data_IF_061500890695
#
_entry.id   IF_061500890695
#
_cell.length_a   1.000
_cell.length_b   1.000
_cell.length_c   1.000
_cell.angle_alpha   90.00
_cell.angle_beta   90.00
_cell.angle_gamma   90.00
#
_symmetry.space_group_name_H-M   'P 1'
#
loop_
_entity.id
_entity.type
_entity.pdbx_description
1 polymer ?
#
# COMPACT_ATOMS: atom_id res chain seq x y z
N UNK A 1 2.66 7.28 -1.80
CA UNK A 1 1.46 8.25 -2.10
C UNK A 1 1.62 9.86 -2.00
N UNK A 2 2.94 9.67 -0.75
CA UNK A 2 3.33 11.01 -0.21
C UNK A 2 3.98 12.07 -1.75
N UNK A 3 4.50 11.50 -3.17
CA UNK A 3 4.92 11.60 -4.22
C UNK A 3 3.80 11.93 -5.12
N UNK A 4 2.74 11.73 -5.01
CA UNK A 4 1.49 12.21 -6.11
C UNK A 4 1.17 13.45 -5.54
N UNK A 5 0.99 14.19 -6.85
CA UNK A 5 0.38 15.23 -7.21
C UNK A 5 1.64 16.20 -6.41
N UNK A 6 3.04 16.03 -7.28
CA UNK A 6 4.48 17.04 -7.10
C UNK A 6 4.56 17.32 -8.36
N UNK A 7 4.98 18.77 -8.85
CA UNK A 7 5.67 18.98 -9.82
C UNK A 7 7.69 18.22 -10.01
N UNK A 8 7.24 18.09 -8.62
CA UNK A 8 8.88 17.85 -8.69
C UNK A 8 9.13 16.64 -8.20
N UNK A 9 8.53 15.63 -8.24
CA UNK A 9 9.22 14.23 -7.07
C UNK A 9 10.38 14.12 -6.69
N UNK A 10 10.52 13.58 -5.88
CA UNK A 10 12.15 13.32 -5.28
C UNK A 10 12.81 11.98 -6.20
N UNK A 11 14.01 12.24 -6.69
CA UNK A 11 14.76 11.02 -7.35
C UNK A 11 14.63 10.33 -6.02
N UNK A 12 14.06 8.47 -6.51
CA UNK A 12 14.61 7.40 -6.35
C UNK A 12 16.06 7.23 -5.16
N UNK A 13 15.98 6.18 -4.63
CA UNK A 13 17.23 5.68 -3.92
C UNK A 13 18.39 5.36 -5.50
N UNK A 14 19.64 6.09 -4.67
CA UNK A 14 21.39 6.32 -5.48
C UNK A 14 21.60 4.86 -5.30
N UNK A 15 22.46 4.74 -6.51
CA UNK A 15 23.27 3.11 -6.38
C UNK A 15 22.31 1.98 -6.22
N UNK A 16 21.27 2.07 -6.44
CA UNK A 16 20.65 0.48 -6.96
C UNK A 16 21.24 -0.31 -7.83
N UNK A 17 21.89 0.06 -8.47
CA UNK A 17 22.39 -0.75 -9.33
C UNK A 17 23.98 -1.30 -9.18
N UNK A 18 24.32 -0.61 -7.94
CA UNK A 18 25.86 -1.51 -7.57
C UNK A 18 25.71 -2.09 -6.78
N UNK A 19 24.43 -1.73 -5.37
CA UNK A 19 23.38 -3.13 -4.90
C UNK A 19 23.08 -4.29 -5.23
N UNK A 20 22.63 -4.17 -6.79
CA UNK A 20 21.78 -5.36 -6.92
C UNK A 20 22.68 -6.13 -7.38
N UNK A 21 24.28 -5.65 -8.04
CA UNK A 21 25.12 -6.30 -8.59
C UNK A 21 26.15 -6.89 -7.75
N UNK A 22 26.71 -5.98 -6.32
CA UNK A 22 27.34 -7.03 -4.92
C UNK A 22 26.67 -7.54 -4.04
N UNK A 23 25.21 -8.22 -3.74
CA UNK A 23 24.65 -8.58 -3.07
C UNK A 23 23.92 -9.91 -4.04
N UNK A 24 23.42 -9.72 -5.90
CA UNK A 24 23.05 -9.97 -6.07
C UNK A 24 21.61 -10.53 -6.15
N UNK A 25 20.80 -9.37 -6.24
CA UNK A 25 19.69 -8.55 -5.51
C UNK A 25 18.62 -8.91 -7.59
N UNK A 26 17.80 -9.81 -7.72
CA UNK A 26 17.05 -9.53 -8.37
C UNK A 26 15.90 -8.21 -8.34
N UNK A 27 15.55 -7.51 -8.87
CA UNK A 27 14.72 -6.33 -8.96
C UNK A 27 13.48 -6.71 -10.31
N UNK A 28 12.23 -7.03 -10.03
CA UNK A 28 11.47 -6.55 -11.16
C UNK A 28 10.32 -6.14 -10.70
N UNK A 29 9.49 -5.27 -11.79
CA UNK A 29 8.10 -4.62 -12.04
C UNK A 29 7.18 -5.35 -11.93
N UNK A 30 6.36 -5.12 -12.24
CA UNK A 30 5.05 -5.97 -12.48
C UNK A 30 3.76 -5.07 -12.21
N UNK A 31 2.78 -5.57 -13.15
CA UNK A 31 1.42 -4.96 -12.80
C UNK A 31 0.78 -5.53 -11.99
N UNK A 32 -0.36 -5.60 -11.00
CA UNK A 32 -1.37 -6.21 -10.32
C UNK A 32 -2.17 -6.73 -11.42
N UNK A 33 -2.56 -5.70 -12.62
CA UNK A 33 -3.85 -6.12 -13.32
C UNK A 33 -3.44 -7.60 -14.31
N UNK A 34 -2.55 -7.67 -14.51
CA UNK A 34 -1.42 -9.19 -14.88
C UNK A 34 -1.97 -10.15 -14.50
N UNK A 35 -2.53 -10.11 -13.21
CA UNK A 35 -3.02 -11.45 -12.38
C UNK A 35 -4.35 -11.19 -12.43
N UNK A 36 -5.07 -10.62 -13.17
CA UNK A 36 -6.56 -10.95 -12.36
C UNK A 36 -7.38 -11.86 -12.47
N UNK A 37 -6.76 -13.46 -13.21
CA UNK A 37 -7.57 -14.47 -12.83
C UNK A 37 -6.96 -15.44 -11.65
N UNK A 38 -5.95 -14.97 -11.16
CA UNK A 38 -5.73 -15.24 -9.40
C UNK A 38 -6.40 -14.48 -8.66
N UNK A 39 -7.03 -13.32 -8.92
CA UNK A 39 -7.37 -12.99 -7.52
C UNK A 39 -8.49 -13.35 -6.79
N UNK A 40 -9.32 -14.66 -7.24
CA UNK A 40 -10.12 -15.40 -6.25
C UNK A 40 -9.19 -16.09 -5.33
N UNK A 41 -8.97 -16.77 -5.95
CA UNK A 41 -7.31 -17.57 -5.55
C UNK A 41 -6.69 -16.73 -4.14
N UNK A 42 -6.24 -15.86 -4.47
CA UNK A 42 -5.35 -14.55 -3.41
C UNK A 42 -6.64 -14.41 -2.70
N UNK A 43 -7.15 -13.62 -2.67
CA UNK A 43 -8.42 -13.34 -1.52
C UNK A 43 -8.85 -14.50 -0.48
N UNK A 44 -8.68 -15.80 -1.11
CA UNK A 44 -9.23 -16.85 -0.33
C UNK A 44 -8.15 -16.98 0.62
N UNK A 45 -7.15 -17.24 0.05
CA UNK A 45 -5.57 -17.57 1.19
C UNK A 45 -5.12 -16.41 1.89
N UNK A 46 -5.54 -15.28 1.49
CA UNK A 46 -5.65 -13.90 2.45
C UNK A 46 -6.37 -13.68 3.57
N UNK A 47 -7.83 -14.70 3.40
CA UNK A 47 -9.03 -14.80 4.30
C UNK A 47 -8.76 -15.54 5.59
N UNK A 48 -8.09 -16.94 5.22
CA UNK A 48 -7.96 -17.92 5.57
C UNK A 48 -6.40 -17.30 6.63
N UNK A 49 -5.62 -16.20 6.14
CA UNK A 49 -4.70 -15.90 7.19
C UNK A 49 -5.01 -15.24 8.36
N UNK A 50 -6.03 -14.13 7.40
CA UNK A 50 -6.71 -13.15 8.56
C UNK A 50 -7.24 -14.32 9.57
N UNK A 51 -8.86 -14.86 8.99
CA UNK A 51 -9.04 -15.58 10.09
C UNK A 51 -8.46 -16.37 11.48
N UNK A 52 -7.48 -16.97 11.01
CA UNK A 52 -6.28 -17.71 11.34
C UNK A 52 -5.33 -16.60 12.24
N UNK A 53 -5.14 -15.53 12.49
CA UNK A 53 -4.61 -14.59 12.81
C UNK A 53 -3.10 -14.71 12.66
N UNK A 54 -2.68 -15.69 11.52
CA UNK A 54 -1.32 -15.71 10.57
C UNK A 54 -0.86 -14.37 9.65
N UNK A 55 -2.28 -13.49 9.47
CA UNK A 55 -1.81 -12.05 9.09
C UNK A 55 -2.46 -11.14 9.94
N UNK A 56 -1.80 -9.97 10.35
CA UNK A 56 -2.37 -8.69 11.14
C UNK A 56 -2.92 -8.02 10.04
N UNK A 57 -4.48 -7.34 9.77
CA UNK A 57 -4.42 -6.08 8.81
C UNK A 57 -4.50 -4.84 9.99
N UNK A 58 -3.52 -4.19 9.41
CA UNK A 58 -3.79 -2.69 10.01
C UNK A 58 -4.67 -1.57 9.36
N UNK A 59 -5.74 -1.26 10.17
CA UNK A 59 -6.52 -0.25 9.50
C UNK A 59 -6.39 0.72 10.67
N UNK A 60 -6.52 2.09 9.91
CA UNK A 60 -6.19 3.36 10.64
C UNK A 60 -7.98 3.92 10.34
N UNK A 61 -8.99 4.19 11.24
CA UNK A 61 -9.91 4.35 10.88
C UNK A 61 -10.62 5.50 11.38
N UNK A 62 -11.10 6.43 10.41
CA UNK A 62 -11.83 7.56 10.93
C UNK A 62 -13.87 7.38 10.60
N UNK A 63 -14.20 8.27 11.47
CA UNK A 63 -15.86 7.93 11.76
C UNK A 63 -16.74 8.73 10.71
N UNK A 64 -17.57 8.49 10.25
CA UNK A 64 -18.78 9.50 9.09
C UNK A 64 -17.89 9.90 7.90
N UNK A 65 -18.58 10.10 7.07
CA UNK A 65 -18.14 10.83 5.78
C UNK A 65 -17.90 12.33 5.83
N UNK A 66 -18.54 13.18 6.84
CA UNK A 66 -17.63 14.40 6.95
C UNK A 66 -16.27 14.70 7.32
N UNK A 67 -15.43 13.39 7.87
CA UNK A 67 -14.39 13.58 8.28
C UNK A 67 -13.44 12.57 7.07
N UNK A 68 -14.07 12.72 5.55
CA UNK A 68 -13.22 11.64 4.82
C UNK A 68 -12.73 12.88 3.63
N UNK A 69 -13.07 14.16 4.09
CA UNK A 69 -11.80 15.18 3.07
C UNK A 69 -10.70 15.00 3.71
N UNK A 70 -10.62 15.83 5.20
CA UNK A 70 -9.64 15.50 5.73
C UNK A 70 -8.36 14.62 6.00
N UNK A 71 -9.82 13.42 6.14
CA UNK A 71 -8.55 11.96 6.30
C UNK A 71 -7.51 11.79 4.86
N UNK A 72 -8.36 12.32 4.20
CA UNK A 72 -7.25 12.24 2.69
C UNK A 72 -6.86 13.20 2.19
N UNK A 73 -6.41 14.19 3.01
CA UNK A 73 -5.84 15.32 3.11
C UNK A 73 -4.67 14.56 3.65
N UNK A 74 -5.19 14.02 5.04
CA UNK A 74 -3.76 13.69 5.75
C UNK A 74 -3.50 12.62 5.49
N UNK A 75 -3.85 11.26 4.58
CA UNK A 75 -3.78 10.19 3.91
C UNK A 75 -2.38 10.94 3.29
N UNK A 76 -2.67 11.78 2.29
CA UNK A 76 -1.61 12.44 1.39
C UNK A 76 -0.30 13.11 2.43
N UNK A 77 -0.24 13.60 3.37
CA UNK A 77 0.62 13.97 4.08
C UNK A 77 1.80 12.72 5.00
N UNK A 78 1.03 11.63 4.66
CA UNK A 78 1.69 10.39 5.38
C UNK A 78 1.21 10.40 6.76
N UNK A 79 -0.09 10.95 7.42
CA UNK A 79 -0.65 10.89 8.62
C UNK A 79 -0.79 9.37 9.11
N UNK A 80 -1.13 8.63 8.13
CA UNK A 80 -1.50 7.62 8.15
C UNK A 80 -1.35 6.18 8.98
N UNK A 81 -1.25 5.24 9.54
CA UNK A 81 -0.84 3.89 9.83
C UNK A 81 -1.64 2.94 8.97
N UNK A 82 -0.60 2.23 8.38
CA UNK A 82 -2.13 1.16 7.96
C UNK A 82 -2.89 1.46 6.84
N UNK A 83 -4.28 0.74 6.52
CA UNK A 83 -4.75 1.71 5.74
C UNK A 83 -5.98 2.19 5.75
N UNK A 84 -5.70 3.41 5.55
CA UNK A 84 -6.73 4.66 5.65
C UNK A 84 -8.18 3.84 5.57
N UNK A 85 -9.31 3.77 6.58
CA UNK A 85 -10.52 3.64 5.89
C UNK A 85 -11.85 4.67 6.83
N UNK A 86 -12.25 4.63 5.91
CA UNK A 86 -13.78 5.85 6.55
C UNK A 86 -14.54 4.81 6.68
N UNK A 87 -15.37 5.02 7.91
CA UNK A 87 -16.52 4.24 8.53
C UNK A 87 -17.52 4.64 8.54
N UNK A 88 -18.84 4.11 7.63
CA UNK A 88 -19.82 4.88 7.57
C UNK A 88 -21.01 4.33 7.98
N UNK A 89 -22.01 5.22 8.78
CA UNK A 89 -22.36 5.32 9.87
C UNK A 89 -24.32 4.66 9.22
#
# INVERSE_FOLDING_TARGET
VSQYDTSSPEPGPKGIPGLLVNKRITMRGFLVFDFADQYAEARSEIHGWLQSSALISLTDQVSGLAAAPDAFVDLLAGGNIGTRVVVLD
#
